data_IF_823486775285
#
_entry.id   IF_823486775285
#
_cell.length_a   1.000
_cell.length_b   1.000
_cell.length_c   1.000
_cell.angle_alpha   90.00
_cell.angle_beta   90.00
_cell.angle_gamma   90.00
#
_symmetry.space_group_name_H-M   'P 1'
#
loop_
_entity.id
_entity.type
_entity.pdbx_description
1 polymer ?
#
# COMPACT_ATOMS: atom_id res chain seq x y z
N UNK A 1 19.75 19.53 -14.26
CA UNK A 1 18.75 19.23 -14.23
C UNK A 1 19.03 17.72 -13.60
N UNK A 2 18.30 17.15 -12.62
CA UNK A 2 18.67 15.84 -11.60
C UNK A 2 17.73 14.89 -12.43
N UNK A 3 18.52 13.85 -12.94
CA UNK A 3 17.88 12.97 -14.13
C UNK A 3 16.67 11.89 -13.33
N UNK A 4 15.76 11.60 -13.82
CA UNK A 4 14.81 11.11 -13.32
C UNK A 4 15.07 9.52 -12.78
N UNK A 5 15.17 9.33 -11.45
CA UNK A 5 15.50 8.13 -10.70
C UNK A 5 14.95 7.23 -11.83
N UNK A 6 15.90 5.74 -11.77
CA UNK A 6 15.76 4.37 -12.23
C UNK A 6 15.02 3.50 -11.22
N UNK A 7 14.30 2.64 -12.12
CA UNK A 7 13.16 1.71 -11.14
C UNK A 7 13.96 1.31 -9.79
N UNK A 8 14.97 0.62 -9.74
CA UNK A 8 15.90 0.28 -8.52
C UNK A 8 16.35 1.13 -7.59
N UNK A 9 16.01 2.31 -7.65
CA UNK A 9 16.24 3.66 -6.86
C UNK A 9 14.39 3.80 -6.08
N UNK A 10 13.29 3.76 -7.06
CA UNK A 10 12.35 3.64 -6.85
C UNK A 10 12.10 2.31 -5.86
N UNK A 11 12.47 1.25 -6.25
CA UNK A 11 12.04 -0.28 -5.52
C UNK A 11 12.73 0.58 -4.04
N UNK A 12 14.22 1.09 -3.89
CA UNK A 12 14.45 0.84 -2.74
C UNK A 12 13.94 2.42 -2.16
N UNK A 13 13.43 2.93 -2.48
CA UNK A 13 12.40 4.18 -1.85
C UNK A 13 10.77 3.16 -0.87
N UNK A 14 10.28 2.69 -2.07
CA UNK A 14 9.42 2.20 -1.30
C UNK A 14 9.60 1.06 -0.59
N UNK A 15 10.43 -0.09 -0.67
CA UNK A 15 11.29 -0.71 0.95
C UNK A 15 11.32 0.04 1.91
N UNK A 16 12.41 0.83 1.81
CA UNK A 16 13.07 1.81 2.74
C UNK A 16 11.60 2.43 3.57
N UNK A 17 10.53 2.97 3.05
CA UNK A 17 9.55 3.63 4.08
C UNK A 17 8.82 2.51 4.06
N UNK A 18 8.07 1.34 3.71
CA UNK A 18 8.10 0.02 4.71
C UNK A 18 8.20 -0.23 6.21
N UNK A 19 10.24 -0.23 5.69
CA UNK A 19 10.84 -0.57 6.93
C UNK A 19 10.71 0.59 8.05
N UNK A 20 10.83 1.79 7.66
CA UNK A 20 10.36 2.79 7.98
C UNK A 20 9.29 3.05 8.86
N UNK A 21 8.14 2.59 8.05
CA UNK A 21 6.25 2.50 8.93
C UNK A 21 6.65 1.39 10.06
N UNK A 22 6.99 0.21 9.74
CA UNK A 22 7.16 -0.83 10.67
C UNK A 22 8.53 -0.16 12.20
N UNK A 23 9.17 0.18 11.91
CA UNK A 23 10.06 1.03 12.94
C UNK A 23 8.89 2.09 13.68
N UNK A 24 8.65 3.05 12.92
CA UNK A 24 7.96 3.50 13.78
C UNK A 24 6.63 3.32 14.82
N UNK A 25 5.90 2.49 14.08
CA UNK A 25 5.08 1.88 15.22
C UNK A 25 5.36 0.94 16.23
N UNK A 26 6.59 0.28 15.99
CA UNK A 26 7.12 -0.03 17.31
C UNK A 26 8.07 1.20 18.50
N UNK A 27 8.47 2.16 18.13
CA UNK A 27 8.70 3.06 18.58
C UNK A 27 7.10 4.08 19.38
N UNK A 28 6.33 4.40 18.78
CA UNK A 28 5.31 4.77 18.92
C UNK A 28 4.09 4.05 19.84
N UNK A 29 4.35 2.61 19.73
CA UNK A 29 3.75 1.64 21.04
C UNK A 29 4.74 1.39 22.24
N UNK A 30 6.07 1.69 22.04
CA UNK A 30 6.36 1.64 23.40
C UNK A 30 6.16 2.86 24.11
N UNK A 31 6.31 4.59 23.24
CA UNK A 31 6.10 5.79 23.85
C UNK A 31 4.73 5.60 24.70
N UNK A 32 3.50 5.40 23.25
CA UNK A 32 2.26 5.36 24.18
C UNK A 32 1.93 4.35 25.58
N UNK A 33 2.71 3.00 25.50
CA UNK A 33 2.83 2.09 26.13
C UNK A 33 3.04 2.64 27.16
N UNK A 34 4.22 3.32 27.99
CA UNK A 34 4.97 3.76 29.07
C UNK A 34 3.63 5.03 29.76
N UNK A 35 2.57 5.31 29.34
CA UNK A 35 1.75 6.43 29.45
C UNK A 35 0.38 5.49 29.88
N UNK A 36 0.34 4.21 29.52
CA UNK A 36 -1.11 3.96 29.56
C UNK A 36 -1.11 2.82 30.75
N UNK A 37 -0.17 3.06 31.60
CA UNK A 37 -0.25 2.50 33.08
C UNK A 37 -0.63 2.53 33.99
N UNK A 38 -1.24 4.66 33.40
CA UNK A 38 -1.75 5.21 34.52
C UNK A 38 -3.07 5.69 34.74
N UNK A 39 -3.97 5.48 35.83
CA UNK A 39 -5.42 5.34 36.53
C UNK A 39 -6.13 6.38 35.67
N UNK A 40 -5.53 7.40 35.63
CA UNK A 40 -5.89 8.77 35.08
C UNK A 40 -5.86 9.01 33.36
N UNK A 41 -7.73 8.32 33.21
CA UNK A 41 -7.78 8.69 31.77
C UNK A 41 -8.17 9.75 30.87
N UNK A 42 -7.29 11.19 31.88
CA UNK A 42 -6.74 11.99 31.30
C UNK A 42 -5.83 12.67 31.08
N UNK A 43 -4.62 13.38 30.26
CA UNK A 43 -3.45 13.66 30.09
C UNK A 43 -3.45 14.69 30.45
N UNK A 44 -2.88 15.69 31.78
CA UNK A 44 -2.47 17.07 32.14
C UNK A 44 -1.69 17.85 30.70
N UNK A 45 -1.94 19.17 30.51
CA UNK A 45 -1.37 19.76 29.88
C UNK A 45 0.37 19.76 29.40
N UNK A 46 0.94 19.79 30.57
CA UNK A 46 2.24 19.55 30.53
C UNK A 46 2.72 17.93 30.12
N UNK A 47 2.18 16.99 30.29
CA UNK A 47 2.34 15.87 29.78
C UNK A 47 2.06 15.20 28.12
N UNK A 48 0.96 16.52 27.74
CA UNK A 48 0.26 16.40 26.13
C UNK A 48 2.21 17.09 25.40
N UNK A 49 2.25 17.81 26.03
CA UNK A 49 3.54 18.30 25.48
C UNK A 49 4.73 17.39 25.50
N UNK A 50 4.95 17.09 26.64
CA UNK A 50 5.80 15.88 26.71
C UNK A 50 5.94 14.72 25.55
N UNK A 51 4.83 13.87 25.85
CA UNK A 51 4.59 12.86 25.18
C UNK A 51 4.88 13.71 23.18
N UNK A 52 3.78 14.92 22.78
CA UNK A 52 4.37 14.98 21.58
C UNK A 52 5.59 15.17 21.22
N UNK A 53 6.25 15.84 22.18
CA UNK A 53 8.01 15.72 21.80
C UNK A 53 8.52 14.69 21.70
N UNK A 54 8.13 13.57 22.21
CA UNK A 54 8.66 12.19 22.41
C UNK A 54 8.52 11.70 21.00
N UNK A 55 7.25 11.57 20.75
CA UNK A 55 6.55 11.10 19.07
C UNK A 55 7.39 12.34 18.31
N UNK A 56 7.59 13.14 18.35
CA UNK A 56 8.58 14.04 17.22
C UNK A 56 9.79 13.49 16.95
N UNK A 57 11.00 13.51 17.90
CA UNK A 57 11.83 13.12 17.95
C UNK A 57 12.18 11.60 17.51
N UNK A 58 11.12 10.76 18.16
CA UNK A 58 11.10 9.54 17.69
C UNK A 58 10.98 9.16 16.04
N UNK A 59 10.33 9.91 15.25
CA UNK A 59 9.82 10.42 14.09
C UNK A 59 10.81 10.87 13.79
N UNK A 60 12.11 11.90 13.95
CA UNK A 60 12.71 12.13 13.29
C UNK A 60 14.38 10.95 13.75
N UNK A 61 14.39 10.81 14.26
CA UNK A 61 15.15 9.39 14.78
C UNK A 61 15.51 8.48 13.81
N UNK A 62 13.42 8.23 13.70
CA UNK A 62 13.51 6.60 12.74
C UNK A 62 13.47 7.53 11.07
N UNK A 63 13.34 8.57 10.95
CA UNK A 63 13.90 8.86 9.34
C UNK A 63 15.24 8.77 9.46
N UNK A 64 16.44 9.60 10.23
CA UNK A 64 17.68 9.46 9.90
C UNK A 64 18.36 8.00 10.37
N UNK A 65 17.46 7.08 10.82
CA UNK A 65 18.35 5.37 10.68
C UNK A 65 17.50 4.61 9.62
N UNK A 66 16.94 5.28 8.81
CA UNK A 66 15.95 4.70 7.25
C UNK A 66 16.06 5.09 6.14
N UNK A 67 16.70 6.49 6.32
CA UNK A 67 16.67 7.04 4.97
C UNK A 67 18.26 7.17 4.55
N UNK A 68 18.74 6.94 3.26
CA UNK A 68 20.45 6.88 2.84
C UNK A 68 20.46 8.09 1.83
N UNK A 69 21.36 8.77 1.87
CA UNK A 69 21.47 9.53 0.85
C UNK A 69 20.33 9.36 -0.74
N UNK A 70 21.01 8.03 -0.84
CA UNK A 70 20.08 7.69 -2.03
C UNK A 70 18.53 7.78 -2.11
N UNK A 71 18.24 6.93 -0.95
CA UNK A 71 16.90 7.30 -0.91
C UNK A 71 15.95 8.82 -0.44
N UNK A 72 17.24 9.44 0.03
CA UNK A 72 16.71 10.74 0.35
C UNK A 72 16.61 11.84 -1.11
N UNK A 73 17.39 11.49 -1.94
CA UNK A 73 17.66 11.57 -3.25
C UNK A 73 16.69 11.71 -4.21
N UNK A 74 15.47 10.53 -4.05
CA UNK A 74 14.79 9.68 -4.78
C UNK A 74 13.29 10.38 -4.10
N UNK A 75 13.02 10.60 -2.87
CA UNK A 75 12.07 11.28 -2.03
C UNK A 75 12.20 12.44 -2.39
N UNK A 76 13.18 13.30 -2.62
CA UNK A 76 13.36 14.58 -2.79
C UNK A 76 12.56 14.94 -4.10
N UNK A 77 13.08 13.52 -5.06
CA UNK A 77 13.06 14.39 -6.80
C UNK A 77 11.19 13.90 -6.95
N UNK A 78 10.45 12.73 -5.89
CA UNK A 78 9.25 12.74 -6.22
C UNK A 78 8.10 14.35 -5.38
N UNK A 79 9.44 14.57 -4.16
CA UNK A 79 8.63 15.76 -3.90
C UNK A 79 8.28 16.63 -4.42
N UNK A 80 9.45 17.44 -5.58
CA UNK A 80 9.78 18.21 -6.11
C UNK A 80 9.28 18.33 -7.62
N UNK A 81 8.56 17.30 -8.01
CA UNK A 81 7.80 17.11 -8.87
C UNK A 81 6.44 17.65 -9.22
N UNK A 82 6.22 18.73 -10.22
CA UNK A 82 5.37 19.63 -10.40
C UNK A 82 3.79 18.88 -10.40
N UNK A 83 4.20 17.70 -11.42
CA UNK A 83 3.13 16.73 -11.16
C UNK A 83 2.31 16.39 -10.03
N UNK A 84 3.06 15.93 -8.93
CA UNK A 84 3.03 15.75 -7.98
C UNK A 84 2.36 16.74 -6.69
N UNK A 85 3.19 18.22 -6.92
CA UNK A 85 2.45 19.05 -6.20
C UNK A 85 1.49 19.20 -6.66
N UNK A 86 0.42 19.59 -7.72
CA UNK A 86 -0.62 19.31 -7.82
C UNK A 86 -1.19 18.02 -7.25
N UNK A 87 -0.94 16.85 -7.77
CA UNK A 87 -1.95 15.67 -7.22
C UNK A 87 -1.93 16.00 -5.69
N UNK A 88 -1.22 16.15 -4.77
CA UNK A 88 -0.38 16.82 -3.53
C UNK A 88 -1.60 17.51 -3.23
N UNK A 89 -1.73 18.91 -3.77
CA UNK A 89 -2.91 19.54 -3.42
C UNK A 89 -4.30 18.94 -3.82
N UNK A 90 -4.68 18.18 -4.84
CA UNK A 90 -5.85 17.84 -5.17
C UNK A 90 -6.29 16.76 -3.85
N UNK A 91 -5.51 16.15 -3.26
CA UNK A 91 -5.65 15.31 -2.30
C UNK A 91 -5.89 15.93 -1.01
N UNK A 92 -5.80 16.64 -1.09
CA UNK A 92 -6.13 17.57 0.43
C UNK A 92 -4.77 18.25 1.26
N UNK A 93 -3.58 17.61 0.95
CA UNK A 93 -2.64 18.19 1.79
C UNK A 93 -2.26 19.78 1.59
N UNK A 94 -2.48 20.35 2.58
CA UNK A 94 -2.05 22.13 2.52
C UNK A 94 -0.53 22.13 3.44
N UNK A 95 -0.56 23.47 3.25
CA UNK A 95 1.13 23.77 3.98
C UNK A 95 0.72 23.78 5.28
N UNK A 96 1.93 23.56 6.36
CA UNK A 96 1.76 23.31 7.51
C UNK A 96 2.04 24.88 8.01
N UNK A 97 1.53 24.62 9.38
CA UNK A 97 2.09 25.44 10.46
C UNK A 97 3.10 25.16 11.38
N UNK A 98 3.89 25.91 11.64
CA UNK A 98 5.17 25.73 12.33
C UNK A 98 4.78 25.31 13.72
N UNK A 99 3.29 24.65 14.21
CA UNK A 99 3.18 23.71 15.09
C UNK A 99 3.24 22.62 15.15
N UNK A 100 3.72 21.70 16.44
CA UNK A 100 3.78 20.44 16.36
C UNK A 100 2.11 19.75 16.41
N UNK A 101 2.68 18.72 15.38
CA UNK A 101 0.95 18.44 15.22
C UNK A 101 0.40 17.26 15.97
N UNK A 102 1.45 16.72 16.80
CA UNK A 102 0.60 15.80 17.57
C UNK A 102 0.04 16.18 19.00
N UNK A 103 0.66 17.92 19.57
CA UNK A 103 -0.27 18.49 20.33
C UNK A 103 -1.72 18.40 20.01
N UNK A 104 -2.07 18.50 18.53
CA UNK A 104 -3.55 18.71 18.27
C UNK A 104 -4.30 16.78 18.47
N UNK A 105 -3.52 16.47 17.98
CA UNK A 105 -3.81 14.89 17.62
C UNK A 105 -3.95 14.67 18.99
N UNK A 106 -3.32 14.84 20.00
CA UNK A 106 -3.17 13.91 21.68
C UNK A 106 -4.13 14.73 22.14
N UNK A 107 -5.14 15.89 21.91
CA UNK A 107 -5.72 16.78 22.93
C UNK A 107 -7.08 15.83 22.29
N UNK A 108 -7.02 16.25 20.61
CA UNK A 108 -8.39 15.35 20.20
C UNK A 108 -8.46 13.81 20.62
N UNK A 109 -7.72 13.33 20.84
CA UNK A 109 -8.15 11.35 21.60
C UNK A 109 -7.79 11.45 22.62
N UNK A 110 -7.39 12.67 23.82
CA UNK A 110 -7.26 12.52 25.18
C UNK A 110 -8.76 12.67 25.74
N UNK A 111 -9.51 11.33 25.76
CA UNK A 111 -11.01 11.28 25.93
C UNK A 111 -10.63 10.05 26.80
N UNK A 112 -11.82 10.44 27.89
CA UNK A 112 -11.96 8.97 28.75
C UNK A 112 -12.51 7.73 28.18
N UNK A 113 -11.29 6.81 27.63
CA UNK A 113 -12.19 5.60 27.58
C UNK A 113 -10.44 4.77 27.46
N UNK A 114 -10.96 3.57 27.97
CA UNK A 114 -10.03 2.23 28.09
C UNK A 114 -9.33 2.08 25.90
N UNK A 115 -10.03 2.50 24.72
CA UNK A 115 -9.11 2.63 24.21
C UNK A 115 -8.48 3.84 23.71
N UNK A 116 -8.35 4.77 24.42
CA UNK A 116 -7.36 5.80 24.31
C UNK A 116 -5.91 5.43 23.60
N UNK A 117 -5.00 4.49 24.30
CA UNK A 117 -4.03 4.41 23.97
C UNK A 117 -4.19 4.02 22.33
N UNK A 118 -4.81 2.53 22.02
CA UNK A 118 -4.74 2.52 21.13
C UNK A 118 -5.14 3.29 19.88
N UNK A 119 -6.39 4.29 20.00
CA UNK A 119 -6.95 5.13 19.09
C UNK A 119 -5.84 6.36 19.44
N UNK A 120 -4.79 6.94 20.00
CA UNK A 120 -3.97 7.89 19.95
C UNK A 120 -2.03 7.20 19.12
N UNK A 121 -2.41 5.87 19.41
CA UNK A 121 -1.15 5.02 18.49
C UNK A 121 -1.82 5.66 17.03
N UNK A 122 -3.02 4.45 17.13
CA UNK A 122 -3.52 5.03 15.25
C UNK A 122 -3.39 6.36 14.75
N UNK A 123 -3.62 7.20 15.34
CA UNK A 123 -3.75 8.67 14.88
C UNK A 123 -2.63 9.28 14.46
N UNK A 124 -1.72 9.28 15.40
CA UNK A 124 0.12 9.41 15.81
C UNK A 124 0.71 8.88 14.45
N UNK A 125 0.39 7.88 14.34
CA UNK A 125 1.09 7.01 13.13
C UNK A 125 0.46 7.53 12.01
N UNK A 126 -1.22 7.15 11.69
CA UNK A 126 -1.46 7.92 10.28
C UNK A 126 -1.01 9.19 10.25
N UNK A 127 -1.17 10.12 10.78
CA UNK A 127 -0.46 11.24 10.43
C UNK A 127 1.03 11.08 10.39
N UNK A 128 2.02 10.49 11.27
CA UNK A 128 3.05 10.54 11.19
C UNK A 128 3.31 9.95 9.66
N UNK A 129 2.86 8.88 8.99
CA UNK A 129 3.03 8.32 8.23
C UNK A 129 2.32 8.39 7.01
N UNK A 130 1.12 9.28 7.03
CA UNK A 130 0.74 9.63 5.36
C UNK A 130 0.91 9.76 4.49
N UNK A 131 1.91 11.03 4.34
CA UNK A 131 2.63 11.84 3.45
C UNK A 131 3.87 10.47 3.06
N UNK A 132 4.40 10.43 3.53
CA UNK A 132 5.55 9.40 3.08
C UNK A 132 5.08 8.12 2.66
N UNK A 133 3.99 7.36 2.91
CA UNK A 133 3.13 6.32 2.35
C UNK A 133 2.54 6.53 1.20
N UNK A 134 2.44 7.87 1.11
CA UNK A 134 2.05 8.47 -0.34
C UNK A 134 3.18 7.95 -1.38
N UNK A 135 4.10 8.71 -1.29
CA UNK A 135 5.39 8.71 -1.71
C UNK A 135 5.97 7.19 -1.90
N UNK A 136 5.85 6.78 -0.66
CA UNK A 136 6.23 5.04 -1.03
C UNK A 136 5.40 4.57 -1.97
N UNK A 137 4.06 4.57 -1.87
CA UNK A 137 2.99 4.00 -2.78
C UNK A 137 3.76 4.29 -4.47
N UNK A 138 3.60 5.66 -4.06
CA UNK A 138 4.18 6.41 -5.78
C UNK A 138 5.26 5.39 -5.98
N UNK A 139 6.69 5.92 -5.25
CA UNK A 139 7.54 5.21 -6.40
C UNK A 139 6.87 3.92 -5.99
N UNK A 140 6.88 2.83 -5.43
CA UNK A 140 6.15 1.33 -5.95
C UNK A 140 5.20 1.40 -6.94
N UNK A 141 4.79 2.04 -7.43
CA UNK A 141 4.09 2.09 -8.98
C UNK A 141 4.71 2.60 -9.67
N UNK A 142 5.71 3.36 -9.92
CA UNK A 142 6.77 3.91 -10.46
C UNK A 142 7.98 2.78 -10.77
N UNK A 143 8.67 1.70 -9.66
CA UNK A 143 9.25 0.63 -10.13
C UNK A 143 8.32 -0.57 -11.07
N UNK A 144 7.26 -0.45 -10.55
CA UNK A 144 6.19 -1.20 -11.42
C UNK A 144 6.24 -1.04 -12.76
N UNK A 145 5.66 0.35 -13.11
CA UNK A 145 5.71 0.67 -14.39
C UNK A 145 7.12 0.36 -15.32
N UNK A 146 8.36 1.12 -14.49
CA UNK A 146 9.83 1.24 -15.53
C UNK A 146 10.60 -0.30 -15.80
N UNK A 147 10.34 -1.14 -14.41
CA UNK A 147 10.44 -2.22 -14.61
C UNK A 147 9.62 -3.32 -15.48
N UNK A 148 8.81 -2.87 -15.81
CA UNK A 148 7.95 -3.86 -16.71
C UNK A 148 7.51 -4.91 -15.90
N UNK A 149 7.50 -5.25 -14.58
CA UNK A 149 7.57 -6.38 -13.77
C UNK A 149 5.62 -6.39 -13.72
N UNK A 150 4.94 -5.39 -13.81
CA UNK A 150 3.43 -5.41 -13.56
C UNK A 150 2.97 -5.80 -14.87
N UNK A 151 2.95 -5.08 -15.93
CA UNK A 151 3.28 -5.52 -16.94
C UNK A 151 3.06 -7.10 -17.73
N UNK A 152 4.61 -7.33 -17.39
CA UNK A 152 4.49 -8.98 -17.46
C UNK A 152 3.69 -9.71 -16.43
N UNK A 153 4.10 -9.67 -15.16
CA UNK A 153 2.86 -9.97 -14.55
C UNK A 153 1.42 -10.07 -14.98
N UNK A 154 0.97 -9.11 -15.55
CA UNK A 154 -0.50 -8.79 -16.46
C UNK A 154 -0.62 -9.89 -17.23
N UNK A 155 0.11 -10.21 -18.19
CA UNK A 155 0.35 -10.71 -19.25
C UNK A 155 0.54 -11.78 -19.04
N UNK A 156 1.20 -12.77 -18.74
CA UNK A 156 1.55 -14.37 -18.07
C UNK A 156 1.72 -14.99 -16.76
N UNK A 157 0.85 -13.68 -15.53
CA UNK A 157 0.48 -13.98 -14.23
C UNK A 157 -0.89 -15.07 -14.75
N UNK A 158 -2.33 -15.31 -15.44
CA UNK A 158 -3.26 -15.27 -15.69
C UNK A 158 -3.08 -17.00 -15.88
N UNK A 159 -1.97 -17.44 -17.20
CA UNK A 159 -1.43 -18.42 -17.69
C UNK A 159 -0.48 -19.29 -16.57
N UNK A 160 0.34 -18.46 -15.83
CA UNK A 160 0.64 -19.49 -15.12
C UNK A 160 0.01 -19.59 -13.78
N UNK A 161 -1.31 -18.80 -13.47
CA UNK A 161 -2.24 -19.41 -12.69
C UNK A 161 -2.72 -20.42 -12.55
N UNK A 162 -3.35 -20.13 -14.32
CA UNK A 162 -4.60 -21.63 -14.65
C UNK A 162 -3.49 -22.72 -14.75
N UNK A 163 -1.94 -22.58 -14.74
CA UNK A 163 -1.36 -24.16 -14.97
C UNK A 163 -0.90 -24.70 -13.69
N UNK A 164 -0.79 -23.46 -12.40
CA UNK A 164 -1.02 -23.98 -11.44
C UNK A 164 -1.97 -24.84 -10.99
N UNK A 165 -2.92 -24.38 -11.26
CA UNK A 165 -4.62 -24.84 -10.56
C UNK A 165 -4.80 -26.13 -10.91
N UNK A 166 -4.28 -26.55 -12.64
CA UNK A 166 -4.27 -27.57 -13.61
C UNK A 166 -3.72 -28.58 -13.10
N UNK A 167 -2.75 -28.02 -12.52
CA UNK A 167 -0.93 -29.20 -12.08
C UNK A 167 -1.75 -29.42 -10.29
N UNK A 168 -2.12 -28.74 -9.79
CA UNK A 168 -3.35 -28.83 -8.75
C UNK A 168 -4.19 -29.83 -8.62
N UNK A 169 -5.48 -29.65 -9.41
CA UNK A 169 -6.36 -30.98 -10.19
C UNK A 169 -5.35 -32.58 -10.36
N UNK A 170 -4.19 -31.82 -11.22
CA UNK A 170 -3.96 -33.22 -11.68
C UNK A 170 -3.31 -33.89 -10.47
N UNK A 171 -2.60 -33.19 -9.28
CA UNK A 171 -2.33 -34.31 -8.54
C UNK A 171 -3.47 -34.62 -7.24
N UNK A 172 -4.21 -34.09 -7.13
CA UNK A 172 -5.52 -34.31 -6.72
C UNK A 172 -5.97 -35.58 -7.58
N UNK A 173 -6.16 -35.62 -8.74
CA UNK A 173 -6.72 -36.62 -9.14
C UNK A 173 -5.82 -38.02 -9.68
N UNK A 174 -4.39 -37.98 -9.15
CA UNK A 174 -3.19 -39.31 -8.79
C UNK A 174 -3.60 -39.10 -7.40
N UNK A 175 -3.47 -38.50 -6.80
CA UNK A 175 -4.13 -38.81 -4.87
C UNK A 175 -5.42 -39.43 -4.68
N UNK A 176 -6.23 -39.74 -5.74
CA UNK A 176 -7.63 -40.00 -5.85
C UNK A 176 -7.21 -41.30 -6.41
N UNK A 177 -6.64 -41.54 -7.22
CA UNK A 177 -5.73 -42.95 -7.48
C UNK A 177 -5.33 -44.00 -6.30
N UNK A 178 -5.94 -44.98 -5.71
CA UNK A 178 -5.26 -45.63 -4.65
C UNK A 178 -3.37 -45.84 -5.07
N UNK A 179 -2.69 -45.33 -3.79
CA UNK A 179 -1.62 -46.16 -3.77
C UNK A 179 -1.19 -47.45 -4.60
N UNK A 180 -0.03 -47.92 -4.73
CA UNK A 180 0.24 -49.19 -5.20
C UNK A 180 0.16 -50.13 -4.20
N UNK A 181 -0.56 -50.25 -3.02
CA UNK A 181 -1.58 -50.75 -1.80
C UNK A 181 -2.65 -50.31 -1.88
N UNK A 182 -3.42 -49.74 -3.05
CA UNK A 182 -5.10 -49.86 -2.44
C UNK A 182 -5.44 -48.95 -1.66
N UNK A 183 -4.55 -48.21 -0.64
CA UNK A 183 -5.11 -47.12 0.10
C UNK A 183 -5.26 -45.76 -0.33
N UNK A 184 -6.18 -44.87 -0.24
CA UNK A 184 -6.14 -43.85 -0.23
C UNK A 184 -5.08 -43.00 0.53
N UNK A 185 -4.69 -42.25 -0.45
CA UNK A 185 -3.38 -41.25 0.10
C UNK A 185 -4.33 -39.88 0.20
N UNK A 186 -3.78 -39.74 2.04
CA UNK A 186 -4.19 -38.20 2.28
C UNK A 186 -2.55 -37.16 2.54
N UNK A 187 -2.80 -36.68 0.89
CA UNK A 187 -1.80 -35.79 0.60
C UNK A 187 -2.79 -34.23 0.27
N UNK A 188 -2.58 -32.94 1.31
CA UNK A 188 -3.13 -31.87 1.30
C UNK A 188 -4.27 -31.46 1.50
N UNK A 189 -4.01 -31.29 2.92
CA UNK A 189 -5.18 -30.77 3.90
C UNK A 189 -6.00 -29.62 3.75
N UNK A 190 -6.71 -28.96 4.49
CA UNK A 190 -6.97 -28.10 4.57
C UNK A 190 -6.45 -26.69 3.80
N UNK A 191 -4.76 -26.80 4.19
CA UNK A 191 -3.53 -25.50 3.21
C UNK A 191 -3.91 -25.84 1.83
N UNK A 192 -3.85 -27.00 1.61
CA UNK A 192 -4.14 -27.22 -0.25
C UNK A 192 -5.91 -26.37 -0.69
N UNK A 193 -6.15 -27.27 -0.20
CA UNK A 193 -7.58 -26.42 -0.66
C UNK A 193 -8.21 -25.15 -0.48
N UNK A 194 -7.25 -24.64 0.29
CA UNK A 194 -7.29 -22.93 0.75
C UNK A 194 -6.64 -22.39 -0.25
N UNK A 195 -4.91 -22.91 -0.50
CA UNK A 195 -4.12 -22.35 -1.97
C UNK A 195 -4.77 -22.18 -2.90
N UNK A 196 -5.59 -23.25 -3.11
CA UNK A 196 -6.20 -23.69 -4.39
C UNK A 196 -7.17 -22.63 -5.01
N UNK A 197 -8.10 -22.33 -3.91
CA UNK A 197 -9.27 -21.48 -3.71
C UNK A 197 -8.81 -20.02 -3.97
N UNK A 198 -7.39 -19.61 -3.31
CA UNK A 198 -6.65 -18.69 -3.42
C UNK A 198 -6.43 -18.09 -4.52
N UNK A 199 -5.76 -18.98 -5.39
CA UNK A 199 -5.54 -18.89 -6.96
C UNK A 199 -6.78 -18.79 -7.79
N UNK A 200 -7.61 -19.48 -7.77
CA UNK A 200 -8.73 -19.25 -8.18
C UNK A 200 -9.68 -17.53 -7.90
N UNK A 201 -10.17 -17.26 -6.93
CA UNK A 201 -10.25 -16.12 -6.31
C UNK A 201 -9.21 -14.76 -6.95
N UNK A 202 -7.85 -15.24 -6.64
CA UNK A 202 -7.30 -14.59 -7.20
C UNK A 202 -7.25 -13.82 -8.91
N UNK A 203 -7.04 -14.94 -9.45
CA UNK A 203 -7.45 -14.82 -11.54
C UNK A 203 -9.17 -14.24 -11.10
N UNK A 204 -10.00 -14.29 -10.57
CA UNK A 204 -11.21 -13.72 -10.77
C UNK A 204 -10.83 -11.95 -10.77
N UNK A 205 -9.86 -11.72 -9.88
CA UNK A 205 -9.68 -10.39 -9.27
C UNK A 205 -8.87 -9.63 -9.93
N UNK A 206 -7.66 -10.33 -10.02
CA UNK A 206 -6.34 -9.97 -10.54
C UNK A 206 -6.44 -8.81 -12.11
N UNK A 207 -7.24 -9.46 -13.06
CA UNK A 207 -7.03 -9.01 -14.59
C UNK A 207 -8.48 -8.82 -15.12
N UNK A 208 -9.24 -7.98 -14.19
CA UNK A 208 -10.82 -7.64 -15.21
C UNK A 208 -10.22 -6.38 -16.17
N UNK A 209 -9.16 -6.01 -16.33
CA UNK A 209 -8.79 -4.51 -16.66
C UNK A 209 -7.92 -4.86 -17.97
N UNK A 210 -7.49 -6.25 -18.17
CA UNK A 210 -6.09 -6.19 -19.10
C UNK A 210 -6.36 -7.69 -19.57
N UNK A 211 -7.31 -8.16 -20.41
CA UNK A 211 -7.08 -9.02 -22.05
C UNK A 211 -6.33 -9.01 -22.70
N UNK A 212 -6.18 -7.38 -23.12
CA UNK A 212 -5.70 -7.39 -24.15
C UNK A 212 -3.76 -6.75 -24.06
N UNK A 213 -3.16 -6.96 -24.96
CA UNK A 213 -1.83 -5.94 -24.76
C UNK A 213 -1.74 -5.03 -25.88
N UNK A 214 -2.32 -3.89 -25.60
CA UNK A 214 -2.54 -2.59 -26.05
C UNK A 214 -0.84 -1.71 -25.66
N UNK A 215 -0.84 -1.05 -26.70
CA UNK A 215 0.10 0.36 -26.25
C UNK A 215 0.08 0.98 -24.86
N UNK A 216 -0.87 1.13 -24.41
CA UNK A 216 -1.25 1.41 -23.25
C UNK A 216 -1.59 0.82 -22.04
N UNK A 217 -1.41 -0.42 -22.11
CA UNK A 217 -0.94 -1.23 -21.02
C UNK A 217 -0.80 -0.85 -19.81
N UNK A 218 0.75 -0.12 -20.03
CA UNK A 218 1.53 -0.22 -19.01
C UNK A 218 1.28 0.89 -18.04
N UNK A 219 0.48 2.29 -18.72
CA UNK A 219 0.04 3.12 -18.16
C UNK A 219 -1.17 2.95 -17.78
N UNK A 220 -2.00 2.05 -18.18
CA UNK A 220 -3.45 1.74 -17.40
C UNK A 220 -3.31 1.13 -16.51
N UNK A 221 -2.18 -0.34 -16.04
CA UNK A 221 -1.63 -0.39 -14.96
C UNK A 221 -1.18 0.57 -13.67
N UNK A 222 -0.14 1.35 -14.31
CA UNK A 222 0.22 2.06 -13.03
C UNK A 222 -1.04 3.05 -12.77
N UNK A 223 -1.61 3.74 -13.23
CA UNK A 223 -2.98 4.63 -13.32
C UNK A 223 -3.98 3.68 -12.31
N UNK A 224 -4.24 2.34 -12.31
CA UNK A 224 -4.87 1.31 -11.34
C UNK A 224 -4.10 1.46 -10.11
N UNK A 225 -2.55 0.94 -9.98
CA UNK A 225 -2.01 1.25 -8.99
C UNK A 225 -2.29 2.31 -7.61
N UNK A 226 -2.29 3.40 -9.03
CA UNK A 226 -2.28 5.27 -8.28
C UNK A 226 -3.68 5.04 -7.63
N UNK A 227 -4.84 4.64 -8.35
CA UNK A 227 -5.96 4.92 -7.60
C UNK A 227 -6.50 3.72 -6.30
N UNK A 228 -5.51 2.52 -6.93
CA UNK A 228 -5.62 1.83 -5.67
C UNK A 228 -5.12 2.34 -4.44
N UNK A 229 -3.79 3.21 -4.43
CA UNK A 229 -2.94 4.07 -3.20
C UNK A 229 -4.28 5.22 -2.68
N UNK A 230 -4.79 6.04 -3.80
CA UNK A 230 -5.60 6.45 -3.23
C UNK A 230 -6.74 6.20 -2.65
N UNK A 231 -7.20 5.22 -2.56
CA UNK A 231 -8.47 4.39 -2.53
C UNK A 231 -8.14 4.39 -0.57
N UNK A 232 -6.60 3.28 -0.72
CA UNK A 232 -6.08 3.15 0.99
C UNK A 232 -6.03 3.98 1.36
N UNK A 233 -5.15 5.05 1.21
CA UNK A 233 -5.06 6.11 1.86
C UNK A 233 -5.99 7.21 2.49
N UNK A 234 -6.60 7.38 1.46
CA UNK A 234 -7.53 8.57 1.54
C UNK A 234 -9.09 8.18 1.04
N UNK A 235 -9.48 7.13 1.42
CA UNK A 235 -10.72 6.51 1.14
C UNK A 235 -11.41 6.74 -0.13
N UNK A 236 -10.58 7.32 -1.04
CA UNK A 236 -11.63 8.10 -2.46
C UNK A 236 -10.42 7.53 -3.60
N UNK A 237 -10.80 8.11 -4.45
CA UNK A 237 -10.02 7.64 -6.17
C UNK A 237 -9.04 8.85 -6.12
N UNK A 238 -9.61 9.87 -5.84
CA UNK A 238 -8.87 11.29 -6.62
C UNK A 238 -8.75 11.21 -8.04
N UNK A 239 -9.83 11.04 -8.95
CA UNK A 239 -9.48 11.07 -10.37
C UNK A 239 -8.72 12.24 -10.85
N UNK A 240 -8.79 13.78 -10.69
CA UNK A 240 -8.15 14.54 -10.73
C UNK A 240 -6.52 14.70 -10.26
N UNK A 241 -6.17 14.15 -8.74
CA UNK A 241 -4.91 13.69 -8.53
C UNK A 241 -3.95 12.69 -9.82
N UNK A 242 -4.88 11.50 -9.84
CA UNK A 242 -4.52 10.13 -10.66
C UNK A 242 -3.67 11.21 -12.14
N UNK A 243 -4.44 11.92 -12.51
CA UNK A 243 -4.69 12.45 -13.49
C UNK A 243 -3.01 13.57 -13.84
N UNK A 244 -2.93 14.26 -12.66
CA UNK A 244 -1.84 14.92 -12.78
C UNK A 244 -0.38 13.80 -12.62
N UNK A 245 -0.71 12.92 -11.54
CA UNK A 245 0.63 12.16 -11.69
C UNK A 245 0.29 11.34 -12.88
N UNK A 246 -0.27 11.07 -14.30
CA UNK A 246 0.09 10.28 -15.22
C UNK A 246 0.92 11.66 -16.08
N UNK A 247 0.69 12.61 -15.64
CA UNK A 247 1.88 13.12 -16.29
C UNK A 247 3.44 13.44 -15.53
N UNK A 248 4.18 12.47 -14.94
CA UNK A 248 5.58 12.22 -14.44
C UNK A 248 6.06 12.40 -16.13
N UNK A 249 7.49 13.25 -16.10
CA UNK A 249 8.29 12.40 -16.71
C UNK A 249 8.93 11.81 -18.10
N UNK A 250 9.18 10.62 -17.23
CA UNK A 250 8.96 8.85 -18.06
C UNK A 250 7.52 8.43 -18.48
N UNK A 251 6.22 8.82 -17.89
CA UNK A 251 5.03 8.77 -18.85
C UNK A 251 5.16 9.15 -20.11
N UNK A 252 5.47 8.72 -21.44
CA UNK A 252 4.91 8.84 -22.51
C UNK A 252 4.04 9.21 -23.18
N UNK A 253 2.50 8.22 -22.43
CA UNK A 253 1.50 8.58 -22.92
C UNK A 253 0.78 8.66 -21.97
N UNK A 254 0.40 9.71 -21.35
CA UNK A 254 -0.97 10.11 -20.32
C UNK A 254 -1.77 9.16 -20.75
N UNK A 255 -2.43 8.51 -19.58
CA UNK A 255 -4.11 8.31 -20.66
C UNK A 255 -5.04 9.65 -19.99
N UNK A 256 -6.06 9.27 -21.11
CA UNK A 256 -6.98 10.71 -20.98
C UNK A 256 -7.95 10.43 -19.49
N UNK A 257 -8.55 11.19 -19.12
CA UNK A 257 -9.51 11.12 -18.42
C UNK A 257 -10.62 10.72 -17.77
N UNK A 258 -11.10 10.66 -19.44
CA UNK A 258 -12.36 9.43 -19.16
C UNK A 258 -12.14 8.11 -19.07
N UNK A 259 -10.22 7.33 -19.67
CA UNK A 259 -10.18 6.30 -19.07
C UNK A 259 -9.72 5.84 -17.51
N UNK A 260 -8.90 6.95 -16.76
CA UNK A 260 -9.04 6.90 -15.28
C UNK A 260 -10.82 7.21 -14.69
N UNK A 261 -11.45 7.46 -15.29
CA UNK A 261 -12.68 7.21 -14.79
C UNK A 261 -13.33 5.86 -14.82
N UNK A 262 -13.03 5.02 -16.07
CA UNK A 262 -13.49 3.68 -16.33
C UNK A 262 -12.39 3.01 -15.46
N UNK A 263 -11.46 3.28 -15.54
CA UNK A 263 -10.59 2.52 -14.26
C UNK A 263 -10.84 2.66 -12.91
N UNK A 264 -11.74 3.34 -12.49
CA UNK A 264 -12.15 4.03 -11.17
C UNK A 264 -13.28 3.50 -11.03
N UNK A 265 -14.36 3.25 -11.67
CA UNK A 265 -15.29 1.85 -11.68
C UNK A 265 -14.93 0.87 -11.81
N UNK A 266 -14.16 0.07 -12.81
CA UNK A 266 -13.54 -0.95 -12.71
C UNK A 266 -12.65 -1.64 -11.30
N UNK A 267 -12.41 -0.42 -10.67
CA UNK A 267 -11.42 -0.74 -9.43
C UNK A 267 -12.55 -0.66 -8.29
N UNK A 268 -13.28 0.25 -8.26
CA UNK A 268 -14.38 0.30 -7.05
C UNK A 268 -15.13 -1.24 -6.99
N UNK A 269 -15.70 -2.00 -8.35
CA UNK A 269 -16.31 -2.75 -8.75
C UNK A 269 -15.17 -4.31 -8.11
N UNK A 270 -13.91 -4.40 -8.33
CA UNK A 270 -13.51 -5.16 -8.05
C UNK A 270 -12.70 -4.70 -6.30
N UNK A 271 -13.00 -3.96 -5.39
CA UNK A 271 -12.75 -3.57 -4.25
C UNK A 271 -14.57 -4.29 -3.70
N UNK A 272 -15.61 -3.90 -4.05
CA UNK A 272 -16.36 -4.85 -3.72
C UNK A 272 -16.86 -5.97 -4.05
N UNK A 273 -16.09 -6.79 -4.44
CA UNK A 273 -15.63 -7.96 -5.12
C UNK A 273 -15.35 -8.67 -4.02
N UNK A 274 -13.50 -7.64 -4.30
CA UNK A 274 -13.02 -8.87 -2.98
C UNK A 274 -13.21 -8.52 -1.59
N UNK A 275 -14.23 -7.81 -1.13
CA UNK A 275 -14.89 -7.52 0.57
C UNK A 275 -15.38 -8.59 0.51
N UNK A 276 -16.43 -9.21 -0.50
CA UNK A 276 -17.34 -10.44 -0.23
C UNK A 276 -16.64 -11.82 -0.90
N UNK A 277 -15.47 -11.71 -1.39
CA UNK A 277 -14.35 -12.83 -1.68
C UNK A 277 -14.09 -13.58 -0.50
N UNK A 278 -13.99 -15.36 -0.96
CA UNK A 278 -13.69 -16.08 0.08
C UNK A 278 -12.19 -15.82 0.44
N UNK A 279 -11.49 -15.24 -0.27
CA UNK A 279 -9.87 -15.13 -0.14
C UNK A 279 -9.51 -14.89 0.90
N UNK A 280 -8.00 -15.20 1.15
CA UNK A 280 -7.88 -15.28 2.64
C UNK A 280 -6.93 -13.76 2.41
N UNK A 281 -6.56 -13.61 3.60
CA UNK A 281 -6.41 -12.04 4.10
C UNK A 281 -4.89 -11.86 3.35
N UNK A 282 -3.96 -12.45 3.14
CA UNK A 282 -2.73 -12.61 2.39
C UNK A 282 -3.09 -12.37 0.78
N UNK A 283 -3.41 -13.34 0.26
CA UNK A 283 -4.31 -13.64 -1.19
C UNK A 283 -5.17 -11.95 -1.40
N UNK A 284 -5.52 -11.02 -0.42
CA UNK A 284 -6.48 -9.82 -0.82
C UNK A 284 -5.22 -9.02 -0.49
N UNK A 285 -3.87 -8.86 0.30
CA UNK A 285 -3.23 -8.57 0.15
C UNK A 285 -2.18 -7.70 -1.20
N UNK A 286 -2.20 -9.52 -1.80
CA UNK A 286 -1.35 -9.75 -3.83
C UNK A 286 -2.29 -9.02 -4.66
N UNK A 287 -3.38 -9.18 -4.08
CA UNK A 287 -4.38 -7.95 -5.14
C UNK A 287 -4.57 -6.32 -4.98
N UNK A 288 -4.66 -6.09 -3.37
CA UNK A 288 -4.47 -4.52 -3.30
C UNK A 288 -3.58 -3.75 -3.24
#
# INVERSE_FOLDING_TARGET
MRGTPTSAQFEKLGKTIEEFIDDLDKKFSEIIGEISDDKDYRLPAPLILELANKLETARLEAVDSCFDIGTDATFTWITNEPSFQLALRNVGFTARDDKNPYVEIICQENVETAWRAYNLRKATIHYATLHISYVGGLANACYGFLSGKRRKAALEGPKALHRMINLMTEIERIRDTTDFLGHPISIGGRFWEKQKSDMEGTLEHLFSTTKRDDKDLASRLMASEIIRLHMKLFYAPHKSAVFHLMGLPFIQRPIEMKTIERLVALERARAENLSTSKLSVLSRKIIC
#
